data_IF_342402266358
#
_entry.id   IF_342402266358
#
_cell.length_a   1.000
_cell.length_b   1.000
_cell.length_c   1.000
_cell.angle_alpha   90.00
_cell.angle_beta   90.00
_cell.angle_gamma   90.00
#
_symmetry.space_group_name_H-M   'P 1'
#
loop_
_entity.id
_entity.type
_entity.pdbx_description
1 polymer ?
#
# COMPACT_ATOMS: atom_id res chain seq x y z
N UNK A 1 5.32 -19.96 49.95
CA UNK A 1 4.52 -19.30 49.12
C UNK A 1 4.84 -19.57 48.05
N UNK A 2 3.99 -19.51 46.90
CA UNK A 2 4.26 -19.98 45.51
C UNK A 2 4.53 -18.87 44.31
N UNK A 3 5.63 -18.86 43.52
CA UNK A 3 5.29 -17.71 42.69
C UNK A 3 4.69 -17.69 41.78
N UNK A 4 3.57 -16.36 41.61
CA UNK A 4 2.69 -15.81 41.07
C UNK A 4 2.57 -15.69 39.50
N UNK A 5 2.99 -16.71 38.65
CA UNK A 5 2.67 -17.04 37.28
C UNK A 5 1.51 -16.50 36.61
N UNK A 6 0.11 -16.29 37.29
CA UNK A 6 -0.71 -16.00 36.51
C UNK A 6 -1.07 -14.76 35.37
N UNK A 7 0.03 -13.76 36.01
CA UNK A 7 0.01 -12.56 34.84
C UNK A 7 0.61 -13.15 33.76
N UNK A 8 1.38 -13.70 33.20
CA UNK A 8 1.82 -14.46 32.21
C UNK A 8 1.49 -15.04 31.02
N UNK A 9 0.39 -15.50 32.00
CA UNK A 9 -0.72 -16.93 30.71
C UNK A 9 -1.80 -16.12 30.64
N UNK A 10 -2.64 -15.78 32.13
CA UNK A 10 -4.14 -15.65 32.10
C UNK A 10 -3.82 -13.72 32.22
N UNK A 11 -3.93 -13.12 30.95
CA UNK A 11 -3.50 -12.10 30.45
C UNK A 11 -4.67 -10.94 30.94
N UNK A 12 -5.54 -11.25 31.01
CA UNK A 12 -6.81 -10.07 31.18
C UNK A 12 -7.57 -10.82 32.57
N UNK A 13 -7.89 -9.63 33.46
CA UNK A 13 -9.17 -10.05 34.41
C UNK A 13 -10.41 -10.74 33.99
N UNK A 14 -10.52 -10.67 32.92
CA UNK A 14 -11.52 -11.43 32.03
C UNK A 14 -11.25 -13.27 31.98
N UNK A 15 -10.12 -13.21 31.63
CA UNK A 15 -9.91 -14.62 31.84
C UNK A 15 -9.79 -15.23 33.06
N UNK A 16 -9.32 -14.47 33.94
CA UNK A 16 -9.06 -14.78 35.33
C UNK A 16 -9.92 -14.75 36.48
N UNK A 17 -11.42 -14.19 35.67
CA UNK A 17 -12.48 -13.85 36.74
C UNK A 17 -13.70 -15.25 35.79
N UNK A 18 -13.76 -15.28 34.71
CA UNK A 18 -14.76 -15.96 34.06
C UNK A 18 -14.39 -17.09 33.35
N UNK A 19 -14.81 -18.37 34.20
CA UNK A 19 -15.05 -19.84 33.86
C UNK A 19 -14.97 -19.64 31.90
N UNK A 20 -13.97 -20.64 31.87
CA UNK A 20 -13.77 -21.24 30.76
C UNK A 20 -14.51 -22.56 30.21
N UNK A 21 -15.95 -22.61 29.64
CA UNK A 21 -16.95 -23.66 29.54
C UNK A 21 -17.23 -24.08 31.20
N UNK A 22 -17.33 -22.62 32.03
CA UNK A 22 -17.62 -23.46 33.34
C UNK A 22 -16.95 -24.06 34.41
N UNK A 23 -15.66 -23.85 33.72
CA UNK A 23 -14.50 -24.90 35.05
C UNK A 23 -13.68 -23.02 34.88
N UNK A 24 -12.87 -22.95 36.43
CA UNK A 24 -11.79 -21.69 36.34
C UNK A 24 -10.55 -23.05 36.53
N UNK A 25 -9.96 -22.33 35.67
CA UNK A 25 -8.37 -23.04 35.43
C UNK A 25 -7.52 -22.42 36.57
N UNK A 26 -6.65 -23.62 37.14
CA UNK A 26 -5.53 -23.03 38.17
C UNK A 26 -4.04 -23.60 37.61
N UNK A 27 -3.30 -23.09 37.17
CA UNK A 27 -1.98 -23.68 36.41
C UNK A 27 -0.79 -23.88 37.84
N UNK A 28 -0.42 -25.19 37.97
CA UNK A 28 0.23 -25.46 39.04
C UNK A 28 1.35 -26.36 38.70
N UNK A 29 2.35 -25.34 39.27
CA UNK A 29 3.78 -26.15 38.63
C UNK A 29 4.78 -26.66 39.79
N UNK A 30 5.14 -27.97 39.73
CA UNK A 30 5.87 -28.45 40.64
C UNK A 30 7.12 -29.50 40.25
N UNK A 31 7.98 -29.27 40.70
CA UNK A 31 8.88 -30.26 40.50
C UNK A 31 10.02 -30.24 41.46
N UNK A 32 11.06 -31.13 41.73
CA UNK A 32 12.66 -31.42 42.08
C UNK A 32 13.38 -30.86 42.01
N UNK A 33 13.40 -29.58 41.15
CA UNK A 33 14.30 -28.56 40.70
C UNK A 33 13.42 -27.20 41.50
N UNK A 34 12.23 -27.24 41.38
CA UNK A 34 11.85 -25.85 42.38
C UNK A 34 11.68 -26.36 43.97
N UNK A 35 11.90 -27.41 44.59
CA UNK A 35 11.51 -28.15 45.94
C UNK A 35 13.33 -27.93 46.34
N UNK A 36 14.29 -27.96 45.50
CA UNK A 36 15.54 -27.91 45.69
C UNK A 36 16.41 -26.40 45.56
N UNK A 37 15.39 -25.78 44.53
CA UNK A 37 15.64 -24.27 44.20
C UNK A 37 15.52 -23.06 45.33
N UNK A 38 14.14 -23.17 46.37
CA UNK A 38 13.30 -22.23 46.95
C UNK A 38 14.47 -22.15 48.18
N UNK A 39 14.39 -20.50 48.09
CA UNK A 39 15.09 -20.18 49.45
C UNK A 39 14.62 -20.60 50.92
N UNK A 40 15.16 -20.41 52.18
CA UNK A 40 15.10 -20.67 53.46
C UNK A 40 13.65 -20.00 53.91
N UNK A 41 13.26 -19.09 53.82
CA UNK A 41 11.97 -17.96 54.09
C UNK A 41 10.79 -19.17 52.51
N UNK A 42 11.24 -19.91 51.99
CA UNK A 42 10.00 -20.58 51.06
C UNK A 42 8.98 -19.25 50.41
N UNK A 43 9.89 -17.88 50.04
CA UNK A 43 8.79 -17.15 49.32
C UNK A 43 9.80 -16.52 47.81
N UNK A 44 10.86 -17.55 47.87
CA UNK A 44 11.55 -17.38 46.19
C UNK A 44 12.28 -18.74 46.33
N UNK A 45 12.77 -18.44 45.11
CA UNK A 45 14.04 -19.55 43.95
C UNK A 45 14.96 -18.51 43.68
N UNK A 46 16.06 -18.64 44.86
CA UNK A 46 17.22 -17.65 44.82
C UNK A 46 18.48 -18.57 43.94
N UNK A 47 18.25 -20.23 43.87
CA UNK A 47 19.07 -21.32 43.21
C UNK A 47 18.86 -21.15 41.99
N UNK A 48 17.80 -20.43 41.49
CA UNK A 48 17.22 -21.01 39.86
C UNK A 48 17.65 -19.38 39.21
N UNK A 49 18.62 -19.93 38.34
CA UNK A 49 18.59 -17.81 37.57
C UNK A 49 17.37 -17.99 36.20
N UNK A 50 17.30 -16.18 36.49
CA UNK A 50 15.72 -15.80 35.87
C UNK A 50 16.09 -15.97 33.99
N UNK A 51 17.55 -15.89 33.48
CA UNK A 51 17.68 -15.37 32.20
C UNK A 51 19.07 -16.30 31.68
N UNK A 52 18.67 -16.82 30.36
CA UNK A 52 20.01 -17.53 30.13
C UNK A 52 21.53 -16.13 30.08
N UNK A 53 22.17 -16.49 30.84
CA UNK A 53 23.66 -15.49 30.92
C UNK A 53 25.02 -16.02 31.64
N UNK A 54 26.23 -15.84 31.20
CA UNK A 54 27.61 -16.30 31.79
C UNK A 54 27.37 -16.27 33.28
N UNK A 55 26.90 -17.21 34.03
CA UNK A 55 27.06 -17.81 35.32
C UNK A 55 28.69 -18.58 34.89
N UNK A 56 29.53 -18.10 36.10
CA UNK A 56 31.16 -18.60 35.59
C UNK A 56 30.81 -20.43 36.23
N UNK A 57 31.51 -20.79 35.59
CA UNK A 57 32.04 -22.49 34.95
C UNK A 57 31.64 -23.39 36.03
N UNK A 58 31.61 -23.06 37.46
CA UNK A 58 32.14 -23.54 38.72
C UNK A 58 30.76 -23.92 39.87
N UNK A 59 29.29 -23.00 39.70
CA UNK A 59 28.53 -23.41 40.29
C UNK A 59 26.84 -23.09 40.06
N UNK A 60 26.57 -22.96 38.93
CA UNK A 60 25.17 -22.89 38.84
C UNK A 60 24.46 -23.86 38.56
N UNK A 61 23.46 -23.95 38.91
CA UNK A 61 22.33 -24.60 38.05
C UNK A 61 22.07 -24.87 36.70
N UNK A 62 22.15 -26.33 35.86
CA UNK A 62 22.11 -26.13 34.56
C UNK A 62 20.87 -25.71 33.87
N UNK A 63 20.00 -25.18 34.79
CA UNK A 63 18.42 -24.76 33.97
C UNK A 63 18.25 -23.39 34.59
N UNK A 64 17.42 -22.29 33.53
CA UNK A 64 16.99 -21.30 33.91
C UNK A 64 15.23 -21.41 34.31
N UNK A 65 14.77 -20.12 34.69
CA UNK A 65 13.08 -19.94 34.77
C UNK A 65 12.82 -19.75 32.88
N UNK A 66 13.75 -19.33 32.25
CA UNK A 66 13.70 -19.00 30.58
C UNK A 66 13.07 -20.52 30.69
N UNK A 67 14.33 -21.66 30.75
CA UNK A 67 13.99 -22.35 30.17
C UNK A 67 13.01 -22.85 31.00
N UNK A 68 12.51 -22.93 32.18
CA UNK A 68 11.31 -23.92 32.48
C UNK A 68 10.64 -23.25 31.70
N UNK A 69 10.20 -21.92 31.28
CA UNK A 69 8.94 -21.39 30.59
C UNK A 69 9.07 -21.29 29.52
N UNK A 70 10.26 -21.60 28.91
CA UNK A 70 9.75 -21.82 27.40
C UNK A 70 9.09 -23.29 27.48
N UNK A 71 9.69 -24.13 27.86
CA UNK A 71 8.81 -25.38 27.99
C UNK A 71 7.58 -25.35 28.49
N UNK A 72 7.06 -24.81 29.85
CA UNK A 72 5.84 -24.53 30.27
C UNK A 72 4.47 -23.97 29.14
N UNK A 73 5.20 -22.69 28.78
CA UNK A 73 4.79 -21.47 27.53
C UNK A 73 4.04 -22.74 26.57
N UNK A 74 3.94 -23.98 26.11
CA UNK A 74 3.95 -24.62 25.16
C UNK A 74 2.41 -25.38 25.92
N UNK A 75 2.91 -26.10 26.91
CA UNK A 75 2.25 -26.82 28.03
C UNK A 75 0.42 -26.45 28.43
N UNK A 76 1.38 -25.34 28.49
CA UNK A 76 -0.12 -24.07 29.33
C UNK A 76 -0.90 -23.64 28.45
N UNK A 77 -0.17 -23.21 27.08
CA UNK A 77 -1.22 -22.89 26.03
C UNK A 77 -2.13 -24.05 25.28
N UNK A 78 -1.70 -25.58 25.52
CA UNK A 78 -2.46 -25.96 25.17
C UNK A 78 -3.85 -26.83 25.80
N UNK A 79 -3.33 -26.41 27.21
CA UNK A 79 -4.20 -26.34 28.54
C UNK A 79 -5.75 -25.58 28.17
N UNK A 80 -5.13 -24.31 27.73
CA UNK A 80 -6.13 -23.01 27.97
C UNK A 80 -6.62 -22.73 26.64
N UNK A 81 -6.15 -23.02 25.77
CA UNK A 81 -6.88 -22.98 24.79
C UNK A 81 -8.34 -23.63 24.11
N UNK A 82 -9.54 -22.77 23.88
CA UNK A 82 -10.59 -23.08 23.94
C UNK A 82 -11.26 -24.28 23.20
N UNK A 83 -12.17 -25.28 22.92
CA UNK A 83 -12.64 -25.48 21.45
C UNK A 83 -13.13 -24.79 20.32
N UNK A 84 -13.69 -23.55 20.39
CA UNK A 84 -13.66 -22.89 19.96
C UNK A 84 -13.03 -21.76 19.21
N UNK A 85 -11.63 -21.75 19.35
CA UNK A 85 -10.56 -20.89 18.86
C UNK A 85 -10.24 -21.59 18.00
N UNK A 86 -10.28 -20.83 17.17
CA UNK A 86 -9.53 -21.01 15.55
C UNK A 86 -8.37 -19.81 15.38
N UNK A 87 -7.44 -21.01 15.08
CA UNK A 87 -6.10 -20.46 14.33
C UNK A 87 -6.19 -19.67 13.69
N UNK A 88 -7.06 -20.86 12.65
CA UNK A 88 -7.28 -19.97 11.31
C UNK A 88 -8.49 -18.66 11.00
N UNK A 89 -8.94 -18.59 11.79
CA UNK A 89 -9.86 -17.02 12.19
C UNK A 89 -8.77 -16.00 12.32
N UNK A 90 -7.57 -15.98 12.82
CA UNK A 90 -6.29 -15.66 13.96
C UNK A 90 -5.85 -15.01 12.25
N UNK A 91 -5.00 -16.07 11.95
CA UNK A 91 -4.61 -16.15 10.21
C UNK A 91 -4.81 -15.27 8.87
N UNK A 92 -6.46 -15.75 8.89
CA UNK A 92 -7.33 -14.76 8.04
C UNK A 92 -7.37 -13.36 8.05
N UNK A 93 -7.75 -13.02 9.47
CA UNK A 93 -7.46 -11.40 9.88
C UNK A 93 -6.46 -11.01 9.96
N UNK A 94 -5.50 -11.46 10.41
CA UNK A 94 -3.56 -11.47 10.01
C UNK A 94 -3.50 -11.12 8.99
N UNK A 95 -3.89 -11.93 7.69
CA UNK A 95 -4.12 -11.70 6.26
C UNK A 95 -4.31 -10.66 6.08
N UNK A 96 -6.08 -10.32 6.34
CA UNK A 96 -7.05 -8.93 5.97
C UNK A 96 -6.30 -8.01 6.00
N UNK A 97 -6.15 -7.57 7.49
CA UNK A 97 -5.60 -6.09 8.32
C UNK A 97 -4.48 -6.04 7.81
N UNK A 98 -3.33 -6.88 8.05
CA UNK A 98 -1.91 -6.61 8.19
C UNK A 98 -1.08 -6.94 6.97
N UNK A 99 -1.62 -7.71 5.45
CA UNK A 99 -1.15 -8.49 4.71
C UNK A 99 -0.26 -9.47 4.77
N UNK A 100 0.23 -9.83 5.79
CA UNK A 100 1.06 -11.09 6.27
C UNK A 100 0.17 -12.57 5.92
N UNK A 101 0.56 -13.30 5.49
CA UNK A 101 0.04 -14.24 4.65
C UNK A 101 0.75 -16.03 5.50
N UNK A 102 0.38 -16.85 5.86
CA UNK A 102 0.18 -17.81 6.03
C UNK A 102 1.69 -18.34 5.81
N UNK A 103 2.22 -17.99 4.47
CA UNK A 103 3.73 -18.19 3.85
C UNK A 103 4.44 -17.41 4.67
N UNK A 104 4.42 -16.28 5.12
CA UNK A 104 5.14 -15.36 5.76
C UNK A 104 5.10 -15.80 7.06
N UNK A 105 4.40 -16.17 7.73
CA UNK A 105 4.33 -16.55 8.88
C UNK A 105 5.26 -17.70 8.97
N UNK A 106 4.92 -18.90 8.52
CA UNK A 106 6.31 -20.29 8.21
C UNK A 106 7.31 -19.42 7.97
N UNK A 107 7.51 -18.46 7.16
CA UNK A 107 8.58 -18.12 6.69
C UNK A 107 9.25 -18.03 7.50
N UNK A 108 8.59 -16.50 8.76
CA UNK A 108 9.24 -15.94 9.53
C UNK A 108 9.59 -16.58 10.86
N UNK A 109 9.27 -18.15 10.88
CA UNK A 109 9.14 -19.06 11.89
C UNK A 109 8.12 -18.67 13.33
N UNK A 110 6.57 -18.04 12.85
CA UNK A 110 5.73 -17.05 13.74
C UNK A 110 4.71 -18.17 13.94
N UNK A 111 4.67 -18.35 15.35
CA UNK A 111 3.67 -19.46 15.95
C UNK A 111 2.29 -18.53 15.99
N UNK A 112 1.10 -19.02 15.76
CA UNK A 112 0.02 -18.25 16.51
C UNK A 112 -0.67 -19.45 17.51
N UNK A 113 -0.44 -18.58 18.68
CA UNK A 113 -0.89 -19.28 19.78
C UNK A 113 -2.42 -18.66 20.46
N UNK A 114 -2.94 -19.85 21.33
CA UNK A 114 -4.25 -19.13 21.70
C UNK A 114 -3.69 -17.48 22.98
N UNK A 115 -4.75 -16.80 22.79
CA UNK A 115 -4.43 -15.55 23.07
C UNK A 115 -3.52 -14.39 22.37
N UNK A 116 -3.08 -14.57 21.23
CA UNK A 116 -3.02 -13.59 20.44
C UNK A 116 -3.86 -13.19 20.00
N UNK A 117 -3.45 -11.97 19.37
CA UNK A 117 -4.10 -10.90 18.68
C UNK A 117 -4.02 -10.71 17.91
N UNK A 118 -4.98 -10.33 16.01
CA UNK A 118 -4.01 -9.71 14.96
C UNK A 118 -3.06 -9.18 14.65
N UNK A 119 -2.72 -7.90 15.93
CA UNK A 119 -1.98 -7.27 15.39
C UNK A 119 -0.67 -7.94 16.48
N UNK A 120 -0.55 -8.47 17.64
CA UNK A 120 0.92 -9.23 18.00
C UNK A 120 1.20 -10.21 17.36
N UNK A 121 0.43 -10.98 16.41
CA UNK A 121 0.93 -11.91 15.14
C UNK A 121 1.54 -11.66 14.03
N UNK A 122 0.89 -10.24 13.93
CA UNK A 122 1.70 -9.44 12.70
C UNK A 122 3.02 -9.01 12.72
N UNK A 123 2.66 -7.99 14.17
CA UNK A 123 4.14 -7.36 14.78
C UNK A 123 5.47 -8.72 14.70
N UNK A 124 5.07 -9.29 15.00
CA UNK A 124 5.81 -10.82 15.62
C UNK A 124 6.34 -11.32 13.75
N UNK A 125 5.73 -11.31 13.74
CA UNK A 125 5.96 -12.00 11.10
C UNK A 125 6.59 -10.69 11.07
N UNK A 126 6.41 -9.38 11.14
CA UNK A 126 6.93 -8.48 9.85
C UNK A 126 8.38 -7.98 10.65
N UNK A 127 8.56 -8.26 12.21
CA UNK A 127 9.89 -8.06 13.06
C UNK A 127 10.75 -9.02 12.44
N UNK A 128 10.42 -10.53 12.58
CA UNK A 128 11.56 -11.22 12.39
C UNK A 128 11.67 -12.04 10.63
N UNK A 129 10.61 -11.20 10.07
CA UNK A 129 11.03 -11.37 8.50
C UNK A 129 11.75 -9.92 7.69
N UNK A 130 11.95 -8.62 8.81
CA UNK A 130 12.85 -7.88 8.51
C UNK A 130 13.79 -7.99 9.36
N UNK A 131 14.34 -8.61 10.05
CA UNK A 131 15.73 -9.04 10.75
C UNK A 131 16.26 -10.39 9.39
N UNK A 132 15.65 -11.11 8.75
CA UNK A 132 15.96 -12.15 7.76
C UNK A 132 16.25 -11.27 6.56
N UNK A 133 15.52 -9.80 6.33
CA UNK A 133 15.93 -9.54 5.31
C UNK A 133 17.15 -8.80 5.21
N UNK A 134 17.42 -8.37 6.42
CA UNK A 134 18.79 -7.65 7.02
C UNK A 134 20.33 -8.91 6.56
N UNK A 135 19.67 -10.15 7.14
CA UNK A 135 20.83 -11.14 7.07
C UNK A 135 20.78 -11.44 5.87
N UNK A 136 19.75 -11.56 4.96
CA UNK A 136 20.09 -12.10 3.43
C UNK A 136 20.51 -10.83 3.04
N UNK A 137 19.92 -9.76 3.18
CA UNK A 137 21.16 -8.54 2.11
C UNK A 137 22.20 -8.33 2.51
N UNK A 138 22.71 -8.63 3.83
CA UNK A 138 24.47 -8.72 3.71
C UNK A 138 24.57 -10.29 3.43
N UNK A 139 24.50 -11.39 2.78
CA UNK A 139 24.41 -12.62 1.93
C UNK A 139 24.71 -12.27 1.14
N UNK A 140 23.62 -11.34 0.06
CA UNK A 140 23.73 -11.22 -1.10
C UNK A 140 24.71 -9.80 -1.50
N UNK A 141 25.18 -8.90 -0.72
CA UNK A 141 26.40 -8.19 -0.74
C UNK A 141 28.08 -9.19 -0.93
N UNK A 142 28.09 -10.38 0.03
CA UNK A 142 28.87 -11.28 -0.10
C UNK A 142 28.82 -11.99 -1.48
N UNK A 143 27.82 -12.36 -1.95
CA UNK A 143 27.71 -12.77 -3.00
C UNK A 143 28.10 -12.31 -4.13
N UNK A 144 27.54 -10.74 -4.27
CA UNK A 144 28.53 -9.68 -5.27
C UNK A 144 30.19 -9.65 -5.06
N UNK A 145 30.43 -10.07 -3.79
CA UNK A 145 32.21 -10.20 -3.83
C UNK A 145 33.02 -11.63 -4.33
N UNK A 146 31.79 -12.94 -4.15
CA UNK A 146 32.08 -14.36 -3.98
C UNK A 146 31.92 -14.16 -5.76
N UNK A 147 31.03 -13.34 -6.40
CA UNK A 147 30.75 -13.40 -8.31
C UNK A 147 32.42 -12.56 -8.84
N UNK A 148 32.61 -11.41 -8.42
CA UNK A 148 33.80 -11.10 -8.19
C UNK A 148 35.50 -11.71 -8.36
N UNK A 149 35.40 -13.00 -7.70
CA UNK A 149 36.51 -13.64 -7.24
C UNK A 149 35.88 -15.21 -8.11
N UNK A 150 35.18 -15.45 -9.54
CA UNK A 150 34.93 -16.52 -9.70
C UNK A 150 35.81 -16.88 -11.03
N UNK A 151 36.63 -17.68 -11.25
CA UNK A 151 37.59 -18.07 -12.05
C UNK A 151 36.71 -18.88 -13.52
N UNK A 152 36.33 -18.34 -14.51
CA UNK A 152 35.90 -19.10 -15.79
C UNK A 152 36.46 -20.29 -15.85
N UNK A 153 37.87 -20.31 -16.14
CA UNK A 153 38.60 -21.53 -16.26
C UNK A 153 39.15 -22.41 -15.66
N UNK A 154 38.46 -22.40 -14.30
CA UNK A 154 38.21 -23.73 -13.45
C UNK A 154 37.20 -24.56 -13.97
N UNK A 155 37.80 -26.03 -13.69
CA UNK A 155 36.85 -26.66 -13.51
C UNK A 155 35.32 -27.09 -12.46
N UNK A 156 36.00 -25.73 -11.49
CA UNK A 156 34.27 -26.38 -10.28
C UNK A 156 33.58 -25.10 -10.98
N UNK A 157 34.14 -23.94 -11.90
CA UNK A 157 33.67 -22.66 -12.41
C UNK A 157 31.62 -23.04 -12.57
N UNK A 158 31.41 -23.76 -12.88
CA UNK A 158 29.89 -24.00 -13.35
C UNK A 158 29.10 -24.28 -11.90
N UNK A 159 29.41 -25.34 -11.20
CA UNK A 159 29.04 -25.68 -9.69
C UNK A 159 29.25 -24.43 -8.80
N UNK A 160 29.72 -23.52 -8.79
CA UNK A 160 30.18 -22.52 -7.90
C UNK A 160 29.13 -21.56 -8.12
N UNK A 161 28.66 -21.21 -9.74
CA UNK A 161 27.50 -20.53 -10.57
C UNK A 161 26.22 -20.53 -10.16
N UNK A 162 25.89 -22.26 -10.21
CA UNK A 162 24.86 -23.03 -9.82
C UNK A 162 24.22 -22.65 -7.96
N UNK A 163 25.67 -23.37 -7.21
CA UNK A 163 25.42 -22.39 -6.10
C UNK A 163 24.81 -21.17 -5.39
N UNK A 164 25.43 -20.13 -6.02
CA UNK A 164 25.51 -18.49 -5.91
C UNK A 164 24.43 -18.39 -6.31
N UNK A 165 23.81 -19.22 -7.20
CA UNK A 165 22.21 -18.50 -8.18
C UNK A 165 21.49 -18.99 -6.97
N UNK A 166 21.21 -20.15 -6.60
CA UNK A 166 20.25 -20.83 -5.94
C UNK A 166 20.21 -20.32 -4.43
N UNK A 167 21.21 -19.84 -4.02
CA UNK A 167 21.36 -18.69 -2.75
C UNK A 167 20.72 -17.62 -2.87
N UNK A 168 21.51 -17.13 -4.42
CA UNK A 168 20.73 -15.27 -4.25
C UNK A 168 19.24 -15.55 -4.81
N UNK A 169 18.47 -16.74 -5.15
CA UNK A 169 17.19 -17.40 -5.89
C UNK A 169 16.46 -16.94 -4.32
N UNK A 170 16.84 -17.79 -3.42
CA UNK A 170 16.33 -18.03 -1.75
C UNK A 170 16.20 -16.91 -1.25
N UNK A 171 17.37 -15.88 -1.33
CA UNK A 171 17.28 -14.35 -0.58
C UNK A 171 16.42 -13.60 -1.13
N UNK A 172 16.19 -13.62 -2.12
CA UNK A 172 15.04 -12.85 -2.86
C UNK A 172 13.79 -12.65 -2.61
N UNK A 173 13.42 -14.14 -2.28
CA UNK A 173 12.11 -14.34 -1.83
C UNK A 173 11.25 -13.90 -0.78
N UNK A 174 12.62 -13.42 0.27
CA UNK A 174 12.10 -13.16 1.93
C UNK A 174 11.96 -11.51 1.71
N UNK A 175 12.93 -10.68 1.09
CA UNK A 175 12.37 -9.23 0.13
C UNK A 175 11.47 -8.82 0.06
N UNK A 176 11.22 -9.96 -1.06
CA UNK A 176 9.68 -9.96 -2.03
C UNK A 176 9.01 -9.95 -0.99
N UNK A 177 8.79 -10.78 -0.16
CA UNK A 177 7.51 -11.31 0.59
C UNK A 177 6.94 -9.56 1.19
N UNK A 178 8.42 -9.35 1.68
CA UNK A 178 8.23 -8.22 2.74
C UNK A 178 7.84 -7.25 1.90
N UNK A 179 8.49 -6.60 0.81
CA UNK A 179 7.68 -5.31 0.03
C UNK A 179 6.55 -5.52 -0.56
N UNK A 180 6.30 -6.53 -1.10
CA UNK A 180 5.16 -7.09 -1.31
C UNK A 180 3.97 -7.19 -0.40
N UNK A 181 4.17 -7.25 0.60
CA UNK A 181 3.41 -7.34 1.61
C UNK A 181 2.94 -5.70 2.37
N UNK A 182 3.89 -4.55 2.27
CA UNK A 182 3.93 -3.47 2.70
C UNK A 182 2.95 -2.57 1.47
N UNK A 183 3.38 -2.94 0.12
CA UNK A 183 2.71 -2.24 -1.04
C UNK A 183 1.13 -2.92 -0.99
N UNK A 184 0.72 -4.19 -0.62
CA UNK A 184 -0.31 -4.52 -0.71
C UNK A 184 -1.56 -3.91 0.22
N UNK A 185 -0.66 -3.82 1.60
CA UNK A 185 -1.71 -2.81 3.07
C UNK A 185 -1.59 -1.24 2.42
N UNK A 186 -0.85 -1.06 2.13
CA UNK A 186 -0.69 0.46 1.34
C UNK A 186 -1.62 0.95 0.51
N UNK A 187 -1.51 0.11 -0.19
CA UNK A 187 -2.63 0.54 -1.18
C UNK A 187 -4.18 -0.21 -1.26
N UNK A 188 -4.21 -1.12 -0.82
CA UNK A 188 -5.43 -1.45 -0.20
C UNK A 188 -6.25 -0.44 1.21
N UNK A 189 -5.19 -0.11 2.05
CA UNK A 189 -5.76 1.38 2.81
C UNK A 189 -5.76 2.37 1.87
N UNK A 190 -5.06 3.15 1.04
CA UNK A 190 -5.49 4.35 -0.19
C UNK A 190 -6.82 3.74 -0.58
N UNK A 191 -7.28 2.65 -1.16
CA UNK A 191 -8.34 2.49 -2.32
C UNK A 191 -9.60 2.56 -0.82
N UNK A 192 -9.37 2.03 -0.04
CA UNK A 192 -10.09 2.55 0.88
C UNK A 192 -10.81 3.66 1.55
N UNK A 193 -9.69 4.61 1.27
CA UNK A 193 -9.50 5.74 1.79
C UNK A 193 -10.32 6.24 0.35
N UNK A 194 -10.21 6.20 -1.29
CA UNK A 194 -10.94 6.56 -1.70
C UNK A 194 -12.44 6.22 -1.54
N UNK A 195 -12.55 4.91 -1.63
CA UNK A 195 -14.05 4.15 -1.55
C UNK A 195 -14.70 4.97 -0.30
N UNK A 196 -13.96 5.38 0.79
CA UNK A 196 -14.88 6.79 1.32
C UNK A 196 -15.23 7.87 1.60
N UNK A 197 -14.29 8.61 0.64
CA UNK A 197 -13.75 9.71 0.30
C UNK A 197 -14.86 10.31 -0.49
N UNK A 198 -15.17 9.08 -1.86
CA UNK A 198 -16.49 9.19 -2.59
C UNK A 198 -17.68 9.09 -2.63
N UNK A 199 -17.87 8.26 -1.18
CA UNK A 199 -19.46 8.30 -0.71
C UNK A 199 -19.90 9.30 0.38
N UNK A 200 -18.81 10.73 0.56
CA UNK A 200 -19.01 10.78 1.83
C UNK A 200 -18.81 10.86 3.27
N UNK A 201 -18.13 9.86 3.43
CA UNK A 201 -18.02 8.70 4.84
C UNK A 201 -16.61 9.39 5.74
N UNK A 202 -15.93 9.97 4.96
CA UNK A 202 -14.55 10.53 5.52
C UNK A 202 -15.05 11.96 6.82
N UNK A 203 -14.59 11.45 8.36
CA UNK A 203 -15.20 12.40 8.93
C UNK A 203 -14.82 14.05 8.85
N UNK A 204 -14.04 14.60 8.07
CA UNK A 204 -13.67 15.54 7.46
C UNK A 204 -14.73 15.84 6.37
N UNK A 205 -15.39 15.27 5.83
CA UNK A 205 -17.00 15.73 5.03
C UNK A 205 -18.18 15.38 5.46
N UNK A 206 -17.96 14.64 7.03
CA UNK A 206 -19.39 14.55 7.90
C UNK A 206 -19.59 15.35 8.68
N UNK A 207 -18.68 16.38 9.74
CA UNK A 207 -18.48 16.66 10.40
C UNK A 207 -18.47 18.67 9.90
N UNK A 208 -18.85 18.28 9.11
CA UNK A 208 -18.67 19.95 8.11
C UNK A 208 -19.68 20.65 8.60
N UNK A 209 -19.26 22.18 9.44
CA UNK A 209 -20.27 22.81 10.03
C UNK A 209 -21.38 23.17 9.02
N UNK A 210 -22.58 23.95 9.73
CA UNK A 210 -23.58 24.40 9.01
C UNK A 210 -22.77 25.75 8.35
N UNK A 211 -22.63 25.96 7.29
CA UNK A 211 -22.43 27.20 5.90
C UNK A 211 -20.44 27.19 5.61
N UNK A 212 -20.13 26.11 6.19
CA UNK A 212 -18.74 25.97 5.65
C UNK A 212 -19.03 25.21 4.00
N UNK A 213 -18.25 25.46 3.02
CA UNK A 213 -17.88 24.80 1.61
C UNK A 213 -17.64 23.48 1.61
N UNK A 214 -18.10 22.48 1.53
CA UNK A 214 -17.85 20.74 1.18
C UNK A 214 -16.35 21.12 0.19
N UNK A 215 -15.27 20.73 0.56
CA UNK A 215 -14.34 20.58 -0.48
C UNK A 215 -13.83 18.89 -0.87
N UNK A 216 -14.95 18.16 -1.23
CA UNK A 216 -15.10 16.84 -1.63
C UNK A 216 -14.30 16.79 -2.77
N UNK A 217 -14.32 17.20 -4.19
CA UNK A 217 -13.25 17.10 -5.24
C UNK A 217 -11.92 17.67 -4.94
N UNK A 218 -12.05 18.63 -4.04
CA UNK A 218 -10.15 18.31 -3.45
C UNK A 218 -9.62 17.63 -2.86
N UNK A 219 -10.65 16.64 -2.08
CA UNK A 219 -10.14 15.71 -0.88
C UNK A 219 -9.97 14.33 -1.93
N UNK A 220 -10.94 14.07 -2.95
CA UNK A 220 -10.56 13.24 -3.96
C UNK A 220 -9.38 13.29 -4.64
N UNK A 221 -9.12 14.95 -5.17
CA UNK A 221 -7.80 15.13 -5.75
C UNK A 221 -6.41 14.97 -5.29
N UNK A 222 -6.46 14.88 -3.87
CA UNK A 222 -5.60 14.86 -2.99
C UNK A 222 -4.94 13.33 -2.93
N UNK A 223 -6.09 12.66 -3.00
CA UNK A 223 -5.66 11.09 -2.74
C UNK A 223 -4.84 10.46 -3.88
N UNK A 224 -5.49 11.19 -5.26
CA UNK A 224 -4.20 10.55 -6.61
C UNK A 224 -2.74 11.57 -6.33
N UNK A 225 -2.96 12.91 -6.37
CA UNK A 225 -1.85 13.64 -6.45
C UNK A 225 -2.23 14.96 -5.69
N UNK A 226 -1.41 15.61 -4.81
CA UNK A 226 -1.65 16.90 -4.08
C UNK A 226 -1.73 18.07 -4.75
N UNK A 227 -2.10 18.65 -4.30
CA UNK A 227 -3.16 20.12 -5.26
C UNK A 227 -1.66 20.95 -5.18
N UNK A 228 -1.48 21.34 -6.60
CA UNK A 228 -0.59 22.70 -6.75
C UNK A 228 1.05 22.61 -6.61
N UNK A 229 1.35 20.61 -6.92
CA UNK A 229 2.54 20.33 -6.72
C UNK A 229 2.64 19.65 -8.11
N UNK A 230 4.10 19.27 -8.18
CA UNK A 230 4.33 18.10 -9.36
C UNK A 230 5.44 17.12 -8.72
N UNK A 231 5.89 16.40 -9.46
CA UNK A 231 6.73 15.35 -9.28
C UNK A 231 7.92 15.80 -8.82
N UNK A 232 8.70 16.91 -9.04
CA UNK A 232 9.38 16.75 -8.84
C UNK A 232 9.48 17.81 -6.70
N UNK A 233 8.22 17.90 -6.93
CA UNK A 233 8.23 18.51 -5.27
C UNK A 233 7.47 17.51 -4.36
N UNK A 234 6.84 16.53 -5.42
CA UNK A 234 6.36 15.33 -4.20
C UNK A 234 6.47 14.12 -5.32
N UNK A 235 7.39 13.19 -4.91
CA UNK A 235 7.53 11.51 -5.02
C UNK A 235 6.67 10.41 -4.50
N UNK A 236 5.57 11.39 -3.36
CA UNK A 236 4.57 9.85 -3.05
C UNK A 236 3.10 10.24 -3.32
N UNK A 237 2.77 9.45 -3.97
CA UNK A 237 1.23 9.70 -5.16
C UNK A 237 1.00 8.75 -5.56
N UNK A 238 -0.58 8.70 -5.51
CA UNK A 238 -1.34 7.00 -6.11
C UNK A 238 -1.76 7.17 -7.31
N UNK A 239 -1.60 8.01 -8.43
CA UNK A 239 -2.34 8.21 -9.82
C UNK A 239 -2.21 6.54 -10.05
N UNK A 240 -1.46 5.52 -9.54
CA UNK A 240 -1.72 4.10 -9.72
C UNK A 240 -2.78 3.51 -10.04
N UNK A 241 -4.05 4.05 -8.80
CA UNK A 241 -5.41 4.28 -9.12
C UNK A 241 -6.01 4.30 -10.29
N UNK A 242 -5.10 5.01 -11.39
CA UNK A 242 -6.07 4.70 -12.94
C UNK A 242 -5.17 3.98 -13.08
N UNK A 243 -4.12 4.03 -13.29
CA UNK A 243 -3.13 2.95 -14.50
C UNK A 243 -2.03 2.62 -13.87
N UNK A 244 -1.13 1.28 -13.79
CA UNK A 244 0.07 0.79 -12.83
C UNK A 244 0.88 1.57 -14.22
N UNK A 245 0.73 2.00 -15.25
CA UNK A 245 2.32 2.21 -15.87
C UNK A 245 2.32 4.07 -15.57
N UNK A 246 1.64 4.55 -15.33
CA UNK A 246 1.37 5.76 -14.79
C UNK A 246 2.39 6.20 -13.93
N UNK A 247 2.66 5.55 -12.94
CA UNK A 247 3.88 5.62 -12.04
C UNK A 247 5.25 5.92 -12.54
N UNK A 248 5.05 5.57 -13.81
CA UNK A 248 6.55 5.53 -14.72
C UNK A 248 6.32 7.05 -15.74
N UNK A 249 5.58 7.47 -16.08
CA UNK A 249 5.52 9.03 -16.50
C UNK A 249 6.47 9.84 -16.14
N UNK A 250 7.41 10.43 -16.97
CA UNK A 250 8.62 11.34 -16.92
C UNK A 250 8.16 12.63 -15.43
N UNK A 251 6.86 13.77 -15.81
CA UNK A 251 6.03 14.31 -15.25
C UNK A 251 4.66 14.74 -15.23
N UNK A 252 4.82 14.52 -13.62
CA UNK A 252 3.06 14.80 -13.04
C UNK A 252 3.23 16.58 -12.74
N UNK A 253 2.29 17.13 -13.32
CA UNK A 253 1.84 18.22 -12.60
C UNK A 253 0.44 18.50 -11.97
N UNK A 254 0.10 19.02 -11.16
CA UNK A 254 -1.09 19.78 -10.70
C UNK A 254 -1.66 20.76 -9.99
N UNK A 255 -2.83 21.12 -11.07
CA UNK A 255 -3.03 22.75 -10.57
C UNK A 255 -1.68 23.49 -11.11
N UNK A 256 -1.42 23.27 -11.79
CA UNK A 256 -0.16 23.66 -12.03
C UNK A 256 -0.17 24.74 -13.29
N UNK A 257 0.45 26.11 -13.30
CA UNK A 257 0.61 26.69 -14.77
C UNK A 257 1.37 25.80 -15.64
N UNK A 258 0.82 26.49 -16.72
CA UNK A 258 1.47 25.96 -18.36
C UNK A 258 3.29 26.09 -18.03
N UNK A 259 2.89 27.06 -18.12
CA UNK A 259 4.17 27.45 -17.72
C UNK A 259 5.63 26.94 -17.33
N UNK A 260 4.98 26.42 -15.88
CA UNK A 260 6.17 26.14 -14.94
C UNK A 260 6.06 24.45 -15.14
N UNK A 261 5.48 24.19 -16.19
CA UNK A 261 5.52 22.80 -16.88
C UNK A 261 7.32 22.28 -17.39
N UNK A 262 7.51 21.40 -16.79
CA UNK A 262 9.05 20.63 -17.05
C UNK A 262 8.78 19.11 -18.30
N UNK A 263 9.71 18.91 -19.43
CA UNK A 263 9.69 17.72 -19.88
C UNK A 263 11.42 17.33 -19.68
N UNK A 264 11.77 16.96 -19.07
CA UNK A 264 13.45 16.50 -18.69
C UNK A 264 13.47 17.82 -17.97
N UNK A 265 14.60 18.72 -18.20
CA UNK A 265 15.57 20.05 -18.05
C UNK A 265 14.80 21.13 -18.71
N UNK A 266 14.33 21.11 -19.68
CA UNK A 266 13.28 22.47 -20.41
C UNK A 266 11.95 22.37 -20.45
N UNK A 267 11.85 24.04 -20.19
CA UNK A 267 10.11 24.03 -20.17
C UNK A 267 9.86 23.70 -21.36
N UNK A 268 8.45 23.01 -21.14
CA UNK A 268 7.54 22.34 -22.26
C UNK A 268 6.93 23.76 -22.97
N UNK A 269 6.55 24.74 -22.34
CA UNK A 269 5.64 25.81 -23.26
C UNK A 269 6.83 27.34 -22.86
N UNK A 270 5.83 28.39 -23.84
CA UNK A 270 6.89 29.56 -23.68
C UNK A 270 5.95 30.57 -22.42
N UNK A 271 6.82 30.94 -21.60
CA UNK A 271 6.69 31.77 -20.54
C UNK A 271 5.35 32.54 -20.77
N UNK A 272 4.93 33.54 -21.47
CA UNK A 272 3.48 34.01 -21.77
C UNK A 272 2.37 33.42 -22.27
N UNK A 273 2.91 31.58 -22.19
CA UNK A 273 1.85 30.92 -22.72
C UNK A 273 0.49 31.14 -21.67
N UNK A 274 0.91 31.47 -20.38
CA UNK A 274 -0.43 31.70 -19.42
C UNK A 274 -1.27 32.39 -19.75
N UNK A 275 -0.75 34.14 -20.05
CA UNK A 275 -1.52 35.02 -20.25
C UNK A 275 -2.22 34.91 -21.81
N UNK A 276 -1.44 34.26 -22.80
CA UNK A 276 -2.64 33.67 -24.18
C UNK A 276 -3.08 32.49 -23.65
N UNK A 277 -3.70 31.77 -23.02
CA UNK A 277 -4.52 31.08 -22.60
C UNK A 277 -5.83 31.00 -22.19
N UNK A 278 -5.25 32.47 -20.66
CA UNK A 278 -6.43 33.01 -20.67
C UNK A 278 -7.68 34.36 -21.18
N UNK A 279 -6.52 34.90 -22.08
CA UNK A 279 -6.95 35.44 -23.32
C UNK A 279 -8.20 34.59 -23.93
N UNK A 280 -7.44 33.62 -24.15
CA UNK A 280 -8.46 32.56 -25.36
C UNK A 280 -9.49 32.10 -24.66
N UNK A 281 -9.45 31.86 -22.98
CA UNK A 281 -10.44 31.05 -22.55
C UNK A 281 -11.36 32.38 -22.08
N UNK A 282 -10.84 33.84 -21.83
CA UNK A 282 -11.94 34.79 -21.84
C UNK A 282 -12.88 35.04 -22.95
N UNK A 283 -12.59 34.36 -24.21
CA UNK A 283 -13.12 34.54 -25.22
C UNK A 283 -14.25 33.46 -25.51
N UNK A 284 -14.65 32.55 -24.47
CA UNK A 284 -15.12 31.26 -24.26
C UNK A 284 -15.92 30.51 -23.60
N UNK A 285 -16.07 31.43 -22.34
CA UNK A 285 -17.02 31.36 -20.78
C UNK A 285 -16.71 31.89 -19.78
N UNK A 286 -17.83 32.68 -19.21
CA UNK A 286 -17.71 33.28 -18.38
C UNK A 286 -17.00 32.83 -16.60
N UNK A 287 -17.11 31.73 -17.02
CA UNK A 287 -17.20 30.69 -15.16
C UNK A 287 -15.94 30.08 -15.23
N UNK A 288 -14.72 30.31 -15.87
CA UNK A 288 -13.86 29.36 -15.58
C UNK A 288 -12.43 30.20 -15.55
N UNK A 289 -11.86 31.19 -15.38
CA UNK A 289 -11.01 31.99 -14.87
C UNK A 289 -9.63 31.55 -14.91
N UNK A 290 -9.39 30.00 -14.96
CA UNK A 290 -7.78 29.40 -15.19
C UNK A 290 -8.05 27.72 -15.65
N UNK A 291 -8.63 27.51 -16.83
CA UNK A 291 -8.45 26.23 -16.78
C UNK A 291 -7.27 25.44 -16.85
N UNK A 292 -6.98 25.06 -15.46
CA UNK A 292 -6.06 24.14 -15.16
C UNK A 292 -6.26 22.30 -14.88
N UNK A 293 -5.92 21.33 -15.39
CA UNK A 293 -6.34 20.31 -15.15
C UNK A 293 -6.12 19.68 -13.53
N UNK A 294 -6.91 18.81 -13.30
CA UNK A 294 -6.34 18.52 -11.56
C UNK A 294 -5.14 17.86 -11.50
N UNK A 295 -4.80 17.09 -12.46
CA UNK A 295 -3.81 16.41 -12.65
C UNK A 295 -3.29 16.56 -14.58
N UNK A 296 -1.80 16.33 -14.61
CA UNK A 296 -1.55 16.19 -16.20
C UNK A 296 -0.27 15.42 -15.84
N UNK A 297 -0.60 14.06 -16.86
CA UNK A 297 1.12 13.42 -16.32
C UNK A 297 1.44 13.59 -18.01
N UNK A 298 2.92 13.67 -18.16
CA UNK A 298 3.63 13.54 -19.56
C UNK A 298 4.38 12.65 -19.14
N UNK A 299 4.46 12.22 -20.95
CA UNK A 299 5.66 11.53 -21.05
C UNK A 299 6.22 11.82 -22.16
N UNK A 300 7.85 11.33 -22.36
CA UNK A 300 8.61 12.01 -23.26
C UNK A 300 8.17 11.54 -24.34
N UNK A 301 7.33 10.60 -24.84
CA UNK A 301 7.12 9.95 -26.11
C UNK A 301 5.96 10.90 -27.14
N UNK A 302 5.60 12.27 -26.37
CA UNK A 302 4.86 12.86 -26.85
C UNK A 302 3.31 12.58 -26.43
N UNK A 303 2.69 12.01 -24.94
CA UNK A 303 1.82 11.59 -24.55
C UNK A 303 1.46 12.04 -23.34
N UNK A 304 0.30 12.80 -23.35
CA UNK A 304 -0.25 13.32 -22.41
C UNK A 304 -1.62 12.57 -20.95
N UNK A 305 -1.39 12.39 -20.23
CA UNK A 305 -2.41 12.00 -19.72
C UNK A 305 -3.38 12.92 -18.60
N UNK A 306 -4.80 12.88 -19.01
CA UNK A 306 -5.00 14.37 -18.53
C UNK A 306 -6.33 13.95 -17.49
N UNK A 307 -6.52 14.13 -16.58
CA UNK A 307 -7.13 13.90 -15.26
C UNK A 307 -8.11 15.24 -14.91
N UNK A 308 -9.61 15.03 -14.71
CA UNK A 308 -10.16 15.66 -14.43
C UNK A 308 -10.91 15.15 -12.99
N UNK A 309 -11.49 15.70 -12.13
CA UNK A 309 -12.59 15.38 -11.31
C UNK A 309 -13.89 16.09 -11.30
N UNK A 310 -14.57 15.72 -10.69
CA UNK A 310 -16.01 16.39 -10.64
C UNK A 310 -16.66 15.97 -8.99
N UNK A 311 -17.06 17.00 -8.27
CA UNK A 311 -17.53 16.69 -6.89
C UNK A 311 -18.55 15.63 -7.12
N UNK A 312 -19.29 14.58 -6.02
CA UNK A 312 -19.83 13.67 -6.18
C UNK A 312 -21.48 14.70 -6.24
N UNK A 313 -22.21 14.24 -7.69
CA UNK A 313 -23.53 14.83 -7.79
C UNK A 313 -23.47 15.57 -8.75
N UNK A 314 -22.86 15.90 -9.32
CA UNK A 314 -22.10 16.78 -10.38
C UNK A 314 -22.18 16.15 -11.62
N UNK A 315 -22.71 16.59 -12.81
CA UNK A 315 -23.12 15.48 -14.20
C UNK A 315 -21.45 15.80 -15.23
N UNK A 316 -21.23 14.70 -15.35
CA UNK A 316 -20.00 14.82 -16.15
C UNK A 316 -20.05 15.34 -17.77
N UNK A 317 -21.47 14.69 -18.04
CA UNK A 317 -21.58 15.11 -19.33
C UNK A 317 -21.68 16.76 -20.07
N UNK A 318 -22.08 17.34 -18.96
CA UNK A 318 -21.48 19.19 -19.08
C UNK A 318 -19.92 19.00 -19.08
N UNK A 319 -19.17 18.25 -18.93
CA UNK A 319 -17.61 18.89 -18.68
C UNK A 319 -16.52 18.28 -19.62
N UNK A 320 -17.61 17.54 -20.66
CA UNK A 320 -16.61 17.33 -21.99
C UNK A 320 -15.84 18.00 -22.33
N UNK A 321 -16.35 18.88 -22.78
CA UNK A 321 -15.77 20.02 -23.48
C UNK A 321 -14.45 20.97 -22.66
N UNK A 322 -14.37 20.87 -21.20
CA UNK A 322 -13.45 21.36 -21.08
C UNK A 322 -11.80 20.54 -21.36
N UNK A 323 -11.86 19.08 -21.04
CA UNK A 323 -10.95 18.04 -21.79
C UNK A 323 -10.72 18.33 -22.80
N UNK A 324 -11.57 19.08 -24.27
CA UNK A 324 -10.95 18.86 -25.82
C UNK A 324 -10.28 19.76 -25.61
N UNK A 325 -11.11 21.12 -24.77
CA UNK A 325 -10.12 22.66 -25.11
C UNK A 325 -8.85 22.39 -24.24
N UNK A 326 -8.55 22.04 -23.01
CA UNK A 326 -7.53 21.43 -22.86
C UNK A 326 -6.57 21.04 -23.32
N UNK A 327 -6.84 19.89 -23.82
CA UNK A 327 -6.12 19.13 -24.83
C UNK A 327 -5.87 19.60 -26.15
N UNK A 328 -6.53 20.58 -26.64
CA UNK A 328 -6.41 21.52 -27.68
C UNK A 328 -4.93 22.60 -27.88
N UNK A 329 -5.46 23.00 -26.64
CA UNK A 329 -4.38 23.75 -25.67
C UNK A 329 -3.20 23.44 -25.99
N UNK A 330 -2.83 22.58 -25.31
CA UNK A 330 -1.39 21.80 -25.03
C UNK A 330 -1.18 21.39 -26.49
N UNK A 331 -2.03 20.42 -27.48
CA UNK A 331 -1.53 20.10 -28.44
C UNK A 331 -0.80 21.39 -29.78
N UNK A 332 -1.60 22.42 -29.34
CA UNK A 332 -1.38 23.64 -30.33
C UNK A 332 0.32 24.54 -30.08
N UNK A 333 0.31 24.50 -27.85
CA UNK A 333 1.16 25.17 -27.66
C UNK A 333 2.77 24.22 -27.28
N UNK A 334 2.78 23.11 -27.21
CA UNK A 334 3.85 22.30 -27.12
C UNK A 334 5.00 22.15 -28.60
N UNK A 335 4.84 23.18 -29.45
CA UNK A 335 5.60 23.21 -30.46
C UNK A 335 5.43 21.58 -31.20
N UNK A 336 4.01 21.31 -31.04
CA UNK A 336 4.60 20.06 -31.81
C UNK A 336 5.22 18.57 -31.08
N UNK A 337 5.61 18.78 -29.71
CA UNK A 337 6.07 17.77 -28.82
C UNK A 337 4.88 16.92 -28.31
N UNK A 338 3.56 17.14 -28.33
CA UNK A 338 2.62 16.51 -27.96
C UNK A 338 1.49 16.48 -28.58
N UNK A 339 1.43 14.84 -28.69
CA UNK A 339 0.29 14.46 -30.02
C UNK A 339 -1.08 13.62 -29.83
N UNK A 340 -0.44 12.77 -28.61
CA UNK A 340 -1.47 11.50 -28.38
C UNK A 340 -2.16 12.45 -26.61
N UNK A 341 -3.04 12.54 -26.84
CA UNK A 341 -3.96 12.98 -25.35
C UNK A 341 -4.94 11.62 -24.94
N UNK A 342 -4.30 11.17 -23.71
CA UNK A 342 -5.64 10.63 -22.74
C UNK A 342 -6.46 11.49 -21.61
N UNK A 343 -7.74 11.14 -21.85
CA UNK A 343 -8.21 12.24 -20.88
C UNK A 343 -9.42 11.50 -20.10
N UNK A 344 -9.23 11.64 -18.51
CA UNK A 344 -10.10 11.45 -17.70
C UNK A 344 -11.01 12.16 -17.27
N UNK A 345 -12.64 11.94 -17.35
CA UNK A 345 -13.63 12.77 -17.05
C UNK A 345 -13.63 11.91 -15.49
N UNK A 346 -13.94 11.90 -14.28
CA UNK A 346 -14.16 10.87 -13.32
C UNK A 346 -15.54 11.92 -11.95
N UNK A 347 -16.47 10.93 -12.13
CA UNK A 347 -17.35 11.36 -11.06
C UNK A 347 -18.39 10.55 -10.70
N UNK A 348 -19.52 10.69 -10.39
CA UNK A 348 -20.60 9.56 -9.94
C UNK A 348 -22.08 9.57 -10.60
N UNK A 349 -22.36 10.84 -11.79
CA UNK A 349 -23.24 11.27 -12.50
C UNK A 349 -22.68 11.63 -13.79
N UNK A 350 -23.44 10.51 -14.60
CA UNK A 350 -23.62 10.89 -16.12
C UNK A 350 -25.12 10.70 -16.58
N UNK A 351 -25.46 11.97 -17.63
CA UNK A 351 -26.49 11.73 -18.12
C UNK A 351 -26.31 11.05 -20.15
N UNK A 352 -26.97 9.92 -19.72
CA UNK A 352 -26.43 8.90 -20.86
C UNK A 352 -26.92 9.47 -22.31
N UNK A 353 -28.04 10.08 -22.48
CA UNK A 353 -28.67 10.88 -23.67
C UNK A 353 -28.24 12.37 -23.76
N UNK A 354 -27.03 12.56 -23.26
CA UNK A 354 -26.24 13.54 -24.01
C UNK A 354 -24.90 13.56 -24.39
N UNK A 355 -24.60 11.86 -24.56
CA UNK A 355 -23.59 11.41 -24.62
C UNK A 355 -22.68 11.86 -26.53
N UNK A 356 -23.74 11.73 -27.17
CA UNK A 356 -23.40 11.77 -28.51
C UNK A 356 -22.71 10.91 -29.35
N UNK A 357 -21.21 11.12 -29.32
CA UNK A 357 -20.64 10.20 -29.89
C UNK A 357 -19.61 8.75 -29.04
N UNK A 358 -20.04 8.86 -27.85
CA UNK A 358 -19.18 8.56 -26.86
C UNK A 358 -19.93 7.13 -27.37
N UNK A 359 -19.12 6.12 -26.84
CA UNK A 359 -19.46 4.30 -26.94
C UNK A 359 -19.15 3.80 -25.25
N UNK A 360 -19.94 3.13 -24.93
CA UNK A 360 -19.93 2.48 -23.26
C UNK A 360 -18.67 1.76 -23.77
N UNK A 361 -17.55 1.71 -22.36
CA UNK A 361 -16.64 0.83 -22.32
C UNK A 361 -16.49 -0.41 -21.60
N UNK A 362 -16.25 -1.30 -22.83
CA UNK A 362 -16.21 -2.40 -23.23
C UNK A 362 -16.01 -2.95 -21.23
N UNK A 363 -16.86 -4.18 -20.99
CA UNK A 363 -16.24 -4.81 -19.84
C UNK A 363 -15.94 -3.77 -18.47
N UNK A 364 -16.56 -2.54 -18.51
CA UNK A 364 -16.67 -1.90 -17.29
C UNK A 364 -17.50 -0.77 -17.50
N UNK A 365 -17.76 0.18 -16.44
CA UNK A 365 -18.73 1.04 -16.23
C UNK A 365 -18.05 2.50 -16.82
N UNK A 366 -18.93 2.79 -17.71
CA UNK A 366 -18.12 4.20 -18.33
C UNK A 366 -18.69 3.89 -19.85
N UNK A 367 -17.93 5.10 -20.11
CA UNK A 367 -18.06 5.68 -21.66
C UNK A 367 -16.72 6.25 -21.86
N UNK A 368 -16.49 6.15 -23.59
CA UNK A 368 -15.16 6.62 -24.29
C UNK A 368 -15.44 6.94 -25.29
N UNK A 369 -14.93 7.79 -25.92
CA UNK A 369 -14.57 8.87 -27.27
C UNK A 369 -13.07 8.64 -28.29
N UNK A 370 -13.06 9.31 -29.31
CA UNK A 370 -12.08 9.38 -29.67
C UNK A 370 -12.06 10.60 -30.86
N UNK A 371 -11.16 11.70 -30.36
CA UNK A 371 -11.60 13.04 -31.61
C UNK A 371 -10.26 13.48 -32.06
N UNK A 372 -10.47 13.75 -33.07
CA UNK A 372 -9.02 14.39 -33.47
C UNK A 372 -8.72 15.50 -33.25
N UNK A 373 -7.90 15.91 -32.73
CA UNK A 373 -7.50 17.15 -31.91
C UNK A 373 -7.25 18.35 -33.18
N UNK A 374 -7.89 19.51 -33.83
CA UNK A 374 -7.44 20.28 -35.03
C UNK A 374 -7.15 21.62 -34.46
N UNK A 375 -6.01 22.03 -34.79
CA UNK A 375 -5.84 24.08 -34.99
C UNK A 375 -7.19 24.93 -34.95
N UNK A 376 -7.32 25.58 -34.28
CA UNK A 376 -8.52 26.42 -34.45
C UNK A 376 -9.13 27.30 -35.41
N UNK A 377 -8.01 27.87 -36.17
CA UNK A 377 -7.66 28.39 -36.92
C UNK A 377 -7.68 28.11 -38.48
N UNK A 378 -6.38 27.16 -38.84
CA UNK A 378 -6.30 26.73 -39.93
C UNK A 378 -6.42 25.18 -39.88
N UNK A 379 -7.49 24.45 -38.93
CA UNK A 379 -7.98 23.13 -39.01
C UNK A 379 -7.30 22.04 -39.70
N UNK A 380 -5.96 22.21 -39.53
CA UNK A 380 -4.65 21.09 -39.59
C UNK A 380 -4.96 20.21 -38.26
N UNK A 381 -4.57 19.20 -38.43
CA UNK A 381 -4.81 18.01 -37.44
C UNK A 381 -2.87 18.01 -36.83
N UNK A 382 -3.48 18.63 -35.37
CA UNK A 382 -2.61 18.50 -34.30
C UNK A 382 -2.11 17.38 -33.29
N UNK A 383 -3.31 16.40 -33.19
CA UNK A 383 -2.82 15.31 -32.47
C UNK A 383 -4.23 14.63 -32.40
N UNK A 384 -4.54 13.32 -31.25
CA UNK A 384 -6.06 13.00 -31.23
C UNK A 384 -6.03 12.83 -29.43
N UNK A 385 -7.35 13.45 -29.35
CA UNK A 385 -8.01 12.93 -27.82
C UNK A 385 -8.46 11.37 -27.64
N UNK A 386 -7.74 10.68 -26.72
CA UNK A 386 -9.26 9.64 -26.20
C UNK A 386 -9.29 9.75 -25.02
N UNK A 387 -10.81 10.07 -24.59
CA UNK A 387 -11.39 10.10 -23.53
C UNK A 387 -12.57 9.37 -22.91
N UNK A 388 -12.47 9.05 -21.97
CA UNK A 388 -12.77 8.15 -20.94
C UNK A 388 -13.71 8.93 -19.86
N UNK A 389 -15.11 8.68 -20.37
CA UNK A 389 -16.20 9.24 -18.84
C UNK A 389 -15.98 7.82 -17.77
N UNK A 390 -15.55 8.04 -16.59
CA UNK A 390 -15.62 6.71 -15.88
C UNK A 390 -16.47 7.16 -14.44
N UNK A 391 -17.45 6.30 -13.78
CA UNK A 391 -17.53 6.30 -12.55
C UNK A 391 -16.53 6.02 -11.23
N UNK A 392 -16.32 6.99 -10.23
CA UNK A 392 -16.08 6.59 -9.19
C UNK A 392 -15.76 5.24 -8.71
N UNK A 393 -16.75 4.50 -8.76
CA UNK A 393 -17.05 3.21 -8.11
C UNK A 393 -16.76 2.13 -8.95
N UNK A 394 -16.29 2.58 -10.28
CA UNK A 394 -15.51 1.80 -11.53
C UNK A 394 -13.93 1.83 -11.11
N UNK A 395 -13.42 3.24 -10.91
CA UNK A 395 -12.41 3.04 -10.83
C UNK A 395 -11.90 2.56 -9.18
N UNK A 396 -12.37 2.87 -8.34
CA UNK A 396 -12.25 1.81 -6.97
C UNK A 396 -12.09 0.11 -6.98
N UNK A 397 -13.49 -0.11 -7.73
CA UNK A 397 -13.16 -1.33 -8.52
C UNK A 397 -12.44 -2.18 -9.03
N UNK A 398 -11.65 -1.23 -10.04
CA UNK A 398 -10.43 -1.85 -11.28
C UNK A 398 -9.09 -1.44 -10.51
N UNK A 399 -9.22 -0.82 -9.35
CA UNK A 399 -7.82 -0.76 -8.09
C UNK A 399 -7.82 -1.86 -7.32
N UNK A 400 -9.19 -2.56 -6.88
CA UNK A 400 -8.81 -3.29 -6.47
C UNK A 400 -8.43 -4.62 -6.88
N UNK A 401 -9.38 -4.80 -8.30
CA UNK A 401 -8.84 -5.50 -9.17
C UNK A 401 -6.92 -5.70 -9.47
N UNK A 402 -6.87 -5.18 -9.48
CA UNK A 402 -5.46 -4.57 -9.55
C UNK A 402 -4.87 -4.85 -8.22
N UNK A 403 -4.76 -4.31 -7.36
CA UNK A 403 -4.07 -5.02 -5.96
C UNK A 403 -4.45 -6.51 -5.32
N UNK A 404 -5.92 -7.38 -5.94
CA UNK A 404 -6.44 -8.41 -6.36
C UNK A 404 -4.40 -9.68 -6.86
N UNK A 405 -4.12 -9.10 -7.65
CA UNK A 405 -2.94 -9.69 -8.44
C UNK A 405 -1.89 -9.92 -7.71
N UNK A 406 -1.71 -8.67 -6.47
CA UNK A 406 -0.53 -8.95 -5.74
C UNK A 406 -1.39 -9.98 -4.34
N UNK A 407 -2.06 -9.72 -4.01
CA UNK A 407 -3.06 -10.11 -2.85
C UNK A 407 -3.03 -12.02 -3.33
N UNK A 408 -3.42 -12.32 -4.34
CA UNK A 408 -3.16 -13.62 -4.50
C UNK A 408 -1.61 -13.95 -5.17
N UNK A 409 -0.98 -13.33 -5.60
CA UNK A 409 0.83 -14.03 -5.42
C UNK A 409 1.32 -14.00 -3.87
N UNK A 410 0.52 -13.12 -2.76
CA UNK A 410 0.87 -13.51 -1.88
C UNK A 410 -0.02 -14.56 -0.85
N UNK A 411 -0.39 -15.36 -1.38
CA UNK A 411 -1.61 -16.05 -1.18
C UNK A 411 -2.41 -15.61 0.20
N UNK A 412 -2.72 -14.55 0.00
CA UNK A 412 -4.12 -13.69 0.93
C UNK A 412 -5.33 -13.65 1.34
N UNK A 413 -6.11 -13.96 2.12
CA UNK A 413 -7.67 -14.11 2.04
C UNK A 413 -7.88 -12.99 1.10
N UNK A 414 -9.12 -13.28 0.17
CA UNK A 414 -9.90 -12.52 -0.57
C UNK A 414 -10.65 -11.09 0.58
#
# INVERSE_FOLDING_TARGET
>A
MSEDITKRYLRSKSIENNAIQGFYHIILVEGPLLDEGVNEQRDGFDKIPRENGNADLFDGSPISFEDIYAKLDDKVQELLTPPDWSRDKIVSEVGHDFGVSEEMLSHSNTRVSFGDTPSSVAKRALKNLQEKVVDETASLLSMKEAIARLEPDSDDFRRKVDDLSWQFTASLKTVDMANLSQLVVRRSNMIEVLAMAVKELLRVQTDVQPGERKKNEALIHNIFFPMRKDSTEVSDHDVWLLSEEYHYYDYIASDKRLSQIKLGDELLFEEEIDERVDELLDRMSEENKAVRPDIALFHEEGAVVIVEFKAPGVSLDNHFGDLVEYATLLAAKSKGKLRKFYGYLIGDKINTARLGSFKPLPGAKGWFDTIDIREPETQVGIGQLYSELLYYDDVVERSRKRIGVYRERLKLPN
#
